data_IF_025478627671
#
_entry.id   IF_025478627671
#
_cell.length_a   1.000
_cell.length_b   1.000
_cell.length_c   1.000
_cell.angle_alpha   90.00
_cell.angle_beta   90.00
_cell.angle_gamma   90.00
#
_symmetry.space_group_name_H-M   'P 1'
#
loop_
_entity.id
_entity.type
_entity.pdbx_description
1 polymer ?
#
# COMPACT_ATOMS: atom_id res chain seq x y z
N UNK A 1 -15.52 15.75 1.73
CA UNK A 1 -15.15 14.48 0.60
C UNK A 1 -16.51 15.12 -0.71
N UNK A 2 -15.73 15.33 -1.77
CA UNK A 2 -16.54 15.40 -3.38
C UNK A 2 -16.54 14.49 -3.90
N UNK A 3 -17.01 14.39 -5.07
CA UNK A 3 -16.50 12.84 -6.26
C UNK A 3 -15.66 13.49 -7.16
N UNK A 4 -15.07 12.62 -7.41
CA UNK A 4 -14.18 13.09 -8.62
C UNK A 4 -15.17 13.37 -10.29
N UNK A 5 -14.73 14.46 -10.92
CA UNK A 5 -15.33 15.09 -11.54
C UNK A 5 -14.30 15.33 -12.78
N UNK A 6 -12.54 15.66 -12.40
CA UNK A 6 -12.01 15.70 -13.60
C UNK A 6 -11.14 13.95 -13.50
N UNK A 7 -11.72 13.52 -14.83
CA UNK A 7 -11.16 12.10 -15.18
C UNK A 7 -9.82 12.42 -16.16
N UNK A 8 -9.08 13.32 -16.39
CA UNK A 8 -7.49 13.33 -16.31
C UNK A 8 -6.93 11.96 -15.92
N UNK A 9 -5.83 11.70 -17.14
CA UNK A 9 -4.55 10.92 -16.65
C UNK A 9 -4.44 11.06 -14.91
N UNK A 10 -3.56 11.94 -14.60
CA UNK A 10 -2.77 12.74 -13.46
C UNK A 10 -4.04 12.01 -12.28
N UNK A 11 -5.27 12.41 -12.20
CA UNK A 11 -6.54 12.61 -11.54
C UNK A 11 -6.38 10.95 -11.05
N UNK A 12 -6.75 10.24 -11.57
CA UNK A 12 -6.48 8.63 -11.83
C UNK A 12 -5.18 8.07 -11.46
N UNK A 13 -3.97 8.43 -11.83
CA UNK A 13 -3.22 8.26 -11.44
C UNK A 13 -2.94 8.01 -9.86
N UNK A 14 -3.14 9.40 -9.37
CA UNK A 14 -3.03 9.48 -8.29
C UNK A 14 -4.53 9.28 -7.07
N UNK A 15 -5.39 8.77 -7.65
CA UNK A 15 -6.22 8.16 -7.23
C UNK A 15 -5.67 6.59 -7.04
N UNK A 16 -5.37 5.85 -7.82
CA UNK A 16 -4.40 4.84 -7.72
C UNK A 16 -3.37 4.29 -6.80
N UNK A 17 -2.82 5.62 -6.67
CA UNK A 17 -1.86 5.86 -5.67
C UNK A 17 -1.96 5.71 -4.42
N UNK A 18 -3.49 6.35 -4.06
CA UNK A 18 -4.52 6.45 -2.78
C UNK A 18 -4.93 5.16 -2.71
N UNK A 19 -5.07 4.16 -3.38
CA UNK A 19 -5.74 3.10 -2.94
C UNK A 19 -4.43 2.39 -3.05
N UNK A 20 -3.21 2.13 -3.35
CA UNK A 20 -2.25 1.25 -3.03
C UNK A 20 -1.62 1.76 -1.56
N UNK A 21 -0.87 3.45 -1.62
CA UNK A 21 -0.57 3.49 -0.20
C UNK A 21 -1.37 4.14 0.24
N UNK A 22 -2.53 3.76 0.40
CA UNK A 22 -3.80 4.15 1.63
C UNK A 22 -3.85 3.30 2.22
N UNK A 23 -3.05 1.95 1.86
CA UNK A 23 -3.06 0.62 2.84
C UNK A 23 -4.47 0.19 2.92
N UNK A 24 -5.80 0.80 1.74
CA UNK A 24 -6.66 0.21 1.19
C UNK A 24 -6.59 -1.38 0.62
N UNK A 25 -5.07 -1.81 -0.07
CA UNK A 25 -5.12 -3.25 -0.50
C UNK A 25 -5.15 -4.23 0.60
N UNK A 26 -4.72 -3.66 2.23
CA UNK A 26 -4.63 -5.02 3.55
C UNK A 26 -6.48 -5.04 3.90
N UNK A 27 -7.09 -4.13 3.82
CA UNK A 27 -8.69 -4.33 3.72
C UNK A 27 -9.08 -5.65 3.45
N UNK A 28 -10.21 -6.16 4.25
CA UNK A 28 -10.78 -7.34 3.33
C UNK A 28 -12.40 -7.21 3.20
N UNK A 29 -12.74 -7.75 2.54
CA UNK A 29 -12.57 -8.27 1.56
C UNK A 29 -11.54 -7.95 0.65
N UNK A 30 -11.02 -8.84 -0.35
CA UNK A 30 -10.02 -8.09 -1.42
C UNK A 30 -10.59 -7.61 -2.53
N UNK A 31 -12.29 -8.14 -2.92
CA UNK A 31 -12.78 -6.85 -3.89
C UNK A 31 -13.30 -5.59 -3.34
N UNK A 32 -13.31 -5.19 -2.05
CA UNK A 32 -13.13 -3.65 -1.60
C UNK A 32 -11.93 -2.84 -2.63
N UNK A 33 -10.44 -3.88 -2.61
CA UNK A 33 -9.68 -2.87 -3.14
C UNK A 33 -9.89 -2.81 -5.19
N UNK A 34 -10.28 -4.28 -5.26
CA UNK A 34 -10.70 -3.94 -6.32
C UNK A 34 -11.97 -3.38 -6.93
N UNK A 35 -13.17 -2.70 -6.51
CA UNK A 35 -14.08 -2.05 -6.39
C UNK A 35 -13.47 -0.54 -6.43
N UNK A 36 -12.78 -0.49 -5.11
CA UNK A 36 -12.25 1.11 -5.77
C UNK A 36 -11.12 1.62 -6.60
N UNK A 37 -10.27 0.37 -6.68
CA UNK A 37 -9.17 0.91 -8.54
C UNK A 37 -10.30 0.48 -9.26
N UNK A 38 -10.91 0.09 -9.74
CA UNK A 38 -11.91 -0.47 -10.69
C UNK A 38 -12.64 0.70 -11.18
N UNK A 39 -13.49 1.38 -10.45
CA UNK A 39 -13.44 2.71 -10.75
C UNK A 39 -13.10 3.84 -11.03
N UNK A 40 -11.92 4.10 -11.14
CA UNK A 40 -11.20 4.79 -11.99
C UNK A 40 -10.25 3.95 -13.03
N UNK A 41 -10.48 3.06 -13.14
CA UNK A 41 -9.79 2.23 -14.78
C UNK A 41 -10.45 2.74 -15.56
N UNK A 42 -11.73 2.90 -16.43
CA UNK A 42 -12.09 3.84 -16.92
C UNK A 42 -11.87 5.67 -17.02
N UNK A 43 -11.75 6.07 -18.70
CA UNK A 43 -12.15 7.01 -19.00
C UNK A 43 -13.44 7.95 -18.38
N UNK A 44 -14.10 7.30 -18.08
CA UNK A 44 -15.27 7.84 -17.47
C UNK A 44 -16.17 7.64 -16.37
N UNK A 45 -16.91 7.55 -15.82
CA UNK A 45 -17.72 7.24 -14.27
C UNK A 45 -18.39 6.11 -15.13
N UNK A 46 -18.16 4.92 -14.30
CA UNK A 46 -18.94 3.76 -14.72
C UNK A 46 -20.39 3.38 -13.89
N UNK A 47 -21.23 3.05 -14.42
CA UNK A 47 -22.38 2.09 -13.92
C UNK A 47 -22.22 0.82 -13.01
N UNK A 48 -22.86 0.38 -12.15
CA UNK A 48 -22.73 -0.77 -11.40
C UNK A 48 -22.38 -1.82 -12.45
N UNK A 49 -23.44 -2.01 -13.69
CA UNK A 49 -23.26 -3.04 -14.58
C UNK A 49 -22.10 -2.87 -15.05
N UNK A 50 -21.47 -2.05 -15.22
CA UNK A 50 -20.02 -1.83 -15.95
C UNK A 50 -19.03 -1.93 -15.08
N UNK A 51 -19.47 -2.20 -13.38
CA UNK A 51 -18.22 -2.35 -12.78
C UNK A 51 -18.18 -4.04 -12.88
N UNK A 52 -18.67 -4.80 -12.83
CA UNK A 52 -19.19 -6.21 -12.56
C UNK A 52 -17.41 -7.09 -13.65
N UNK A 53 -17.30 -6.03 -14.20
CA UNK A 53 -15.86 -6.58 -15.29
C UNK A 53 -14.58 -6.94 -14.20
N UNK A 54 -15.01 -5.79 -12.89
CA UNK A 54 -13.21 -5.82 -12.00
C UNK A 54 -13.92 -7.14 -11.07
N UNK A 55 -15.02 -7.52 -10.72
CA UNK A 55 -14.79 -8.72 -9.86
C UNK A 55 -14.99 -10.06 -10.79
N UNK A 56 -14.44 -10.38 -11.43
CA UNK A 56 -13.97 -11.60 -12.37
C UNK A 56 -12.83 -12.31 -11.64
N UNK A 57 -13.57 -13.25 -11.24
CA UNK A 57 -12.46 -14.40 -10.64
C UNK A 57 -12.63 -15.53 -11.50
N UNK A 58 -12.10 -16.70 -11.06
CA UNK A 58 -12.14 -18.13 -11.14
C UNK A 58 -13.54 -18.77 -10.60
N UNK A 59 -13.87 -18.06 -9.80
CA UNK A 59 -14.68 -18.33 -9.24
C UNK A 59 -16.37 -17.69 -9.49
N UNK A 60 -15.73 -16.73 -10.13
CA UNK A 60 -16.95 -15.59 -10.62
C UNK A 60 -16.52 -15.25 -12.15
N UNK A 61 -16.57 -16.01 -13.01
CA UNK A 61 -16.06 -15.89 -14.59
C UNK A 61 -16.79 -14.43 -15.24
N UNK A 62 -18.25 -14.36 -14.74
CA UNK A 62 -19.06 -13.42 -15.35
C UNK A 62 -18.85 -11.84 -14.92
N UNK A 63 -18.38 -11.73 -13.75
CA UNK A 63 -18.09 -10.58 -12.36
C UNK A 63 -19.77 -10.61 -12.02
N UNK A 64 -20.59 -11.02 -11.66
CA UNK A 64 -21.89 -11.22 -11.44
C UNK A 64 -21.39 -10.48 -9.63
N UNK A 65 -22.03 -9.21 -9.40
CA UNK A 65 -21.98 -8.60 -8.29
C UNK A 65 -22.99 -9.29 -7.13
N UNK A 66 -23.53 -10.25 -7.57
CA UNK A 66 -24.23 -11.05 -6.57
C UNK A 66 -23.40 -11.92 -6.40
N UNK A 67 -22.41 -12.21 -6.66
CA UNK A 67 -21.25 -13.11 -5.90
C UNK A 67 -20.70 -12.91 -4.55
N UNK A 68 -20.09 -13.90 -4.48
CA UNK A 68 -19.54 -14.27 -3.17
C UNK A 68 -18.66 -12.94 -3.02
N UNK A 69 -17.80 -12.41 -2.22
CA UNK A 69 -16.92 -11.09 -1.90
C UNK A 69 -15.80 -11.70 -1.56
N UNK A 70 -16.34 -12.63 -0.85
CA UNK A 70 -14.81 -13.26 -0.41
C UNK A 70 -13.89 -14.14 -0.88
N UNK A 71 -14.15 -14.95 -2.58
CA UNK A 71 -13.50 -15.64 -3.22
C UNK A 71 -13.23 -17.02 -2.76
N UNK A 72 -12.30 -17.78 -3.36
CA UNK A 72 -12.03 -19.19 -3.23
C UNK A 72 -10.73 -18.51 -1.96
N UNK A 73 -10.35 -19.02 -0.72
CA UNK A 73 -9.33 -18.76 -0.36
C UNK A 73 -8.64 -19.74 -0.47
N UNK A 74 -7.46 -19.69 -0.24
CA UNK A 74 -6.19 -20.96 -0.17
C UNK A 74 -6.27 -21.65 1.33
N UNK A 75 -6.00 -23.05 0.90
CA UNK A 75 -6.32 -24.09 2.67
C UNK A 75 -5.53 -22.97 3.90
N UNK A 76 -4.37 -22.14 3.60
CA UNK A 76 -3.81 -21.66 4.61
C UNK A 76 -4.73 -20.47 5.76
N UNK A 77 -5.45 -19.92 4.26
CA UNK A 77 -5.85 -18.81 4.35
C UNK A 77 -7.21 -18.93 5.11
N UNK A 78 -7.82 -19.96 5.02
CA UNK A 78 -8.97 -20.63 5.35
C UNK A 78 -9.00 -20.45 6.35
N UNK A 79 -8.18 -20.80 7.52
CA UNK A 79 -8.39 -21.00 9.15
C UNK A 79 -8.60 -19.06 9.77
N UNK A 80 -8.62 -18.49 8.79
CA UNK A 80 -8.35 -16.66 9.25
C UNK A 80 -9.75 -16.11 8.60
N UNK A 81 -10.53 -16.46 7.90
CA UNK A 81 -11.85 -16.23 6.89
C UNK A 81 -12.58 -16.23 7.70
N UNK A 82 -12.59 -16.95 8.99
CA UNK A 82 -13.96 -16.04 10.11
C UNK A 82 -13.42 -15.26 10.92
N UNK A 83 -12.48 -14.78 11.51
CA UNK A 83 -12.03 -13.09 11.75
C UNK A 83 -12.50 -12.34 10.61
N UNK A 84 -11.31 -12.86 9.79
CA UNK A 84 -11.58 -11.63 8.59
C UNK A 84 -13.37 -11.15 8.28
N UNK A 85 -14.07 -12.10 8.26
CA UNK A 85 -15.71 -12.17 8.08
C UNK A 85 -15.81 -10.62 9.52
N UNK A 86 -15.69 -11.43 10.55
CA UNK A 86 -16.03 -10.80 11.42
C UNK A 86 -15.05 -9.23 11.40
N UNK A 87 -14.42 -8.72 11.04
CA UNK A 87 -13.71 -7.94 10.82
C UNK A 87 -14.45 -6.57 9.94
N UNK A 88 -15.03 -7.46 9.03
CA UNK A 88 -15.48 -6.80 7.60
C UNK A 88 -16.71 -6.25 8.46
N UNK A 89 -17.70 -7.58 8.96
CA UNK A 89 -19.06 -7.41 9.21
C UNK A 89 -18.86 -5.94 10.62
N UNK A 90 -18.11 -5.33 11.27
CA UNK A 90 -17.74 -4.26 11.79
C UNK A 90 -17.54 -2.87 11.03
N UNK A 91 -17.10 -3.37 9.94
CA UNK A 91 -17.11 -2.10 8.89
C UNK A 91 -18.11 -1.41 8.25
N UNK A 92 -19.34 -2.78 8.11
CA UNK A 92 -20.61 -2.50 7.50
C UNK A 92 -21.62 -2.38 8.75
N UNK A 93 -21.68 -2.60 10.20
CA UNK A 93 -22.40 -2.56 11.01
C UNK A 93 -22.37 -0.68 11.09
N UNK A 94 -21.28 -0.03 11.02
CA UNK A 94 -20.96 1.24 11.61
C UNK A 94 -21.53 2.21 10.38
N UNK A 95 -22.18 1.68 9.63
CA UNK A 95 -23.13 2.18 8.63
C UNK A 95 -24.62 1.76 8.17
N UNK A 96 -24.67 0.88 9.53
CA UNK A 96 -25.91 0.14 9.44
C UNK A 96 -26.51 -0.75 8.50
N UNK A 97 -25.41 -1.47 7.89
CA UNK A 97 -25.32 -2.36 6.67
C UNK A 97 -25.28 -3.66 7.50
N UNK A 98 -26.04 -4.91 6.74
CA UNK A 98 -25.47 -6.40 6.95
C UNK A 98 -24.34 -6.42 6.78
N UNK A 99 -24.13 -7.83 7.58
CA UNK A 99 -22.56 -8.39 6.85
C UNK A 99 -22.05 -8.72 5.46
N UNK A 100 -20.84 -8.33 5.17
CA UNK A 100 -20.06 -8.29 3.65
C UNK A 100 -21.17 -9.63 3.00
N UNK A 101 -21.70 -10.27 2.07
CA UNK A 101 -21.69 -11.56 1.29
C UNK A 101 -21.03 -11.72 -0.26
N UNK A 102 -21.27 -10.05 -0.25
CA UNK A 102 -21.57 -10.62 -2.34
C UNK A 102 -20.68 -8.77 -2.45
N UNK A 103 -20.30 -9.10 -3.73
CA UNK A 103 -19.43 -7.49 -4.47
C UNK A 103 -20.29 -6.30 -4.57
N UNK A 104 -21.66 -7.00 -4.60
CA UNK A 104 -23.24 -5.47 -4.01
C UNK A 104 -22.95 -5.28 -2.53
N UNK A 105 -22.71 -5.91 -2.29
CA UNK A 105 -22.69 -5.59 -0.49
C UNK A 105 -21.30 -4.30 0.16
N UNK A 106 -20.00 -5.11 -0.83
CA UNK A 106 -19.04 -3.77 -0.72
C UNK A 106 -19.12 -2.45 -1.35
N UNK A 107 -19.65 -2.94 -2.20
CA UNK A 107 -19.85 -1.79 -3.10
C UNK A 107 -20.88 -0.45 -2.35
N UNK A 108 -22.06 -1.10 -1.78
CA UNK A 108 -22.93 -0.21 -0.84
C UNK A 108 -22.22 -0.12 0.33
N UNK A 109 -20.96 -0.48 0.94
CA UNK A 109 -20.32 -0.02 2.02
C UNK A 109 -19.49 0.79 1.39
N UNK A 110 -18.90 0.71 0.19
CA UNK A 110 -18.11 2.00 -0.30
C UNK A 110 -19.16 3.00 -0.82
N UNK A 111 -19.97 2.95 -0.85
CA UNK A 111 -21.43 4.27 -1.51
C UNK A 111 -21.43 4.91 0.44
N UNK A 112 -21.84 3.77 0.98
CA UNK A 112 -22.44 4.36 2.41
C UNK A 112 -21.21 5.25 3.04
N UNK A 113 -20.01 4.67 2.87
CA UNK A 113 -18.82 5.27 3.44
C UNK A 113 -18.27 6.72 2.80
N UNK A 114 -18.97 7.07 1.57
CA UNK A 114 -18.72 8.73 0.88
C UNK A 114 -17.59 7.74 0.04
N UNK A 115 -17.22 6.60 -0.07
CA UNK A 115 -15.75 6.40 -1.27
C UNK A 115 -16.01 6.63 -2.45
N UNK A 116 -17.59 6.46 -3.01
CA UNK A 116 -18.41 6.21 -4.00
C UNK A 116 -19.49 6.99 -4.24
N UNK A 117 -19.76 7.57 -4.79
CA UNK A 117 -21.26 8.34 -4.75
C UNK A 117 -21.53 8.16 -6.16
N UNK A 118 -22.82 8.01 -6.24
CA UNK A 118 -23.79 7.50 -7.53
C UNK A 118 -24.59 8.63 -7.76
N UNK A 119 -24.22 9.33 -9.17
CA UNK A 119 -25.07 10.27 -9.67
C UNK A 119 -25.40 10.17 -10.84
N UNK A 120 -26.44 10.82 -11.19
CA UNK A 120 -27.32 10.83 -12.24
C UNK A 120 -26.09 11.42 -13.68
N UNK A 121 -26.01 10.65 -15.11
CA UNK A 121 -25.73 11.60 -15.93
C UNK A 121 -27.05 12.73 -17.00
N UNK A 122 -26.32 12.75 -17.71
CA UNK A 122 -27.35 13.97 -18.39
C UNK A 122 -28.65 13.48 -19.24
N UNK A 123 -28.50 11.83 -19.12
CA UNK A 123 -29.68 11.33 -19.31
C UNK A 123 -30.09 9.80 -18.41
N UNK A 124 -29.63 10.74 -16.77
CA UNK A 124 -30.09 10.01 -15.73
C UNK A 124 -29.68 8.68 -15.20
N UNK A 125 -28.65 8.26 -15.82
CA UNK A 125 -28.01 7.08 -15.70
C UNK A 125 -26.94 7.51 -14.53
N UNK A 126 -27.34 6.42 -13.63
CA UNK A 126 -26.32 6.56 -12.03
C UNK A 126 -24.82 6.17 -13.21
N UNK A 127 -23.92 6.81 -12.51
CA UNK A 127 -22.39 6.61 -12.29
C UNK A 127 -21.67 6.52 -11.40
N UNK A 128 -20.82 5.92 -11.15
CA UNK A 128 -20.04 5.81 -10.15
C UNK A 128 -18.98 6.77 -10.17
N UNK A 129 -18.25 7.41 -8.65
CA UNK A 129 -17.87 8.62 -8.64
C UNK A 129 -17.00 7.97 -7.85
N UNK A 130 -15.67 8.15 -7.52
CA UNK A 130 -14.82 7.98 -5.87
C UNK A 130 -14.69 9.44 -5.79
N UNK A 131 -14.56 9.10 -5.00
CA UNK A 131 -14.36 10.31 -3.47
C UNK A 131 -12.71 10.85 -4.16
N UNK A 132 -12.82 11.86 -3.80
CA UNK A 132 -11.77 12.97 -4.17
C UNK A 132 -11.52 13.60 -2.92
N UNK A 133 -10.34 14.30 -2.44
CA UNK A 133 -8.91 13.30 -2.30
C UNK A 133 -9.69 12.06 -1.67
N UNK A 134 -9.54 11.00 -1.94
CA UNK A 134 -9.62 9.90 -1.37
C UNK A 134 -9.24 9.89 -0.14
N UNK A 135 -9.73 9.34 1.10
CA UNK A 135 -9.83 9.39 2.49
C UNK A 135 -8.68 8.36 2.58
N UNK A 136 -8.22 8.14 3.82
CA UNK A 136 -7.51 7.04 4.06
C UNK A 136 -8.49 6.28 5.21
N UNK A 137 -8.50 4.80 5.12
CA UNK A 137 -9.17 3.77 6.06
C UNK A 137 -9.68 4.17 7.22
N UNK A 138 -8.78 4.83 7.67
CA UNK A 138 -8.72 5.18 9.28
C UNK A 138 -9.80 6.86 9.51
N UNK A 139 -10.18 7.06 8.26
CA UNK A 139 -11.04 8.43 8.67
C UNK A 139 -12.12 7.49 8.26
N UNK A 140 -12.75 6.53 7.85
CA UNK A 140 -14.13 6.24 7.18
C UNK A 140 -14.21 4.71 8.18
N UNK A 141 -13.44 3.80 8.44
CA UNK A 141 -13.76 2.41 8.95
C UNK A 141 -13.26 2.39 10.12
N UNK A 142 -14.07 1.61 11.00
CA UNK A 142 -13.84 1.55 12.37
C UNK A 142 -12.96 0.29 12.88
N UNK A 143 -11.67 1.08 12.09
CA UNK A 143 -10.41 0.20 12.68
C UNK A 143 -9.97 -0.64 13.71
N UNK A 144 -9.70 -1.12 13.75
CA UNK A 144 -8.89 -1.94 15.36
C UNK A 144 -7.82 -0.66 15.72
N UNK A 145 -7.01 -0.80 16.91
CA UNK A 145 -5.65 -0.47 17.38
C UNK A 145 -4.98 -1.23 16.02
N UNK A 146 -4.65 -2.63 15.90
CA UNK A 146 -3.65 -3.07 15.18
C UNK A 146 -3.97 -2.69 13.83
N UNK A 147 -5.19 -2.94 13.26
CA UNK A 147 -5.05 -2.15 11.89
C UNK A 147 -4.42 -0.40 11.65
N UNK A 148 -5.10 0.31 12.49
CA UNK A 148 -4.81 1.71 12.64
C UNK A 148 -3.18 1.93 12.92
N UNK A 149 -2.44 1.02 13.42
CA UNK A 149 -1.04 0.53 13.41
C UNK A 149 -0.81 0.45 12.49
N UNK A 150 -0.71 -0.75 11.73
CA UNK A 150 -0.37 -1.26 9.86
C UNK A 150 -0.52 0.09 9.55
N UNK A 151 -1.16 0.44 9.07
CA UNK A 151 -1.73 1.41 8.08
C UNK A 151 -1.38 2.82 8.83
N UNK A 152 -0.99 3.60 9.85
CA UNK A 152 0.25 4.00 9.89
C UNK A 152 1.72 3.86 9.76
N UNK A 153 1.94 2.55 9.97
CA UNK A 153 3.35 1.97 9.21
C UNK A 153 3.51 2.04 8.10
N UNK A 154 2.41 1.63 7.34
CA UNK A 154 2.39 1.93 5.63
C UNK A 154 2.46 3.53 5.24
N UNK A 155 2.24 4.32 6.13
CA UNK A 155 2.09 5.61 5.93
C UNK A 155 3.64 6.15 5.86
N UNK A 156 3.77 5.78 7.10
CA UNK A 156 5.72 5.92 7.25
C UNK A 156 6.36 5.58 5.85
N UNK A 157 6.56 4.30 5.60
CA UNK A 157 6.83 3.53 4.86
C UNK A 157 6.75 4.42 3.04
N UNK A 158 5.56 4.59 2.75
CA UNK A 158 5.84 4.91 1.57
C UNK A 158 5.57 6.93 1.60
N UNK A 159 5.40 7.51 2.53
CA UNK A 159 6.35 9.17 2.66
C UNK A 159 7.58 8.59 2.89
N UNK A 160 8.71 7.73 3.51
CA UNK A 160 10.25 7.87 3.46
C UNK A 160 10.46 6.84 3.33
N UNK A 161 10.18 5.94 1.81
CA UNK A 161 11.05 4.94 1.44
C UNK A 161 12.13 5.48 0.57
N UNK A 162 11.57 6.50 -0.03
CA UNK A 162 12.69 7.59 -0.73
C UNK A 162 13.99 7.70 -0.11
N UNK A 163 13.65 8.57 0.69
CA UNK A 163 14.40 8.98 2.41
C UNK A 163 15.85 7.74 2.37
N UNK A 164 15.15 6.64 3.08
CA UNK A 164 15.80 5.61 3.38
C UNK A 164 16.12 4.72 2.53
N UNK A 165 16.20 4.47 0.85
CA UNK A 165 16.92 4.01 -0.22
C UNK A 165 18.00 4.91 -0.27
N UNK A 166 17.90 6.31 -0.16
CA UNK A 166 18.83 7.21 -0.67
C UNK A 166 20.23 7.31 0.55
N UNK A 167 19.76 7.02 1.82
CA UNK A 167 20.48 6.70 2.94
C UNK A 167 21.23 5.29 2.56
N UNK A 168 20.78 4.18 2.12
CA UNK A 168 21.05 2.99 1.93
C UNK A 168 22.25 3.05 0.84
N UNK A 169 22.01 3.99 -0.18
CA UNK A 169 23.11 4.52 -1.06
C UNK A 169 24.27 4.95 -0.68
N UNK A 170 24.32 5.65 0.29
CA UNK A 170 25.46 6.24 1.06
C UNK A 170 26.25 5.09 1.95
N UNK A 171 25.49 4.07 2.00
CA UNK A 171 27.06 2.35 2.34
C UNK A 171 27.44 2.03 1.18
N UNK A 172 26.90 2.28 0.15
CA UNK A 172 27.30 1.69 -1.33
C UNK A 172 27.95 2.64 -2.52
N UNK A 173 28.92 3.89 -1.85
CA UNK A 173 29.08 4.93 -2.88
C UNK A 173 29.92 4.41 -4.05
N UNK A 174 29.83 4.14 -5.03
CA UNK A 174 30.04 3.47 -6.35
C UNK A 174 30.88 2.36 -6.24
N UNK A 175 29.99 1.14 -5.53
CA UNK A 175 30.32 -0.01 -5.45
C UNK A 175 31.07 -0.71 -4.54
N UNK A 176 31.58 0.40 -3.57
CA UNK A 176 32.37 -0.03 -2.38
C UNK A 176 31.78 -0.24 -1.02
N UNK A 177 30.74 -1.01 -0.68
CA UNK A 177 30.04 -1.25 -0.02
C UNK A 177 30.68 -1.02 1.74
N UNK A 178 30.49 -0.62 2.55
CA UNK A 178 30.59 0.21 3.60
C UNK A 178 29.71 -0.45 4.77
N UNK A 179 30.27 -1.35 5.69
CA UNK A 179 29.41 -1.67 6.91
C UNK A 179 29.19 -0.92 8.06
N UNK A 180 30.03 0.15 7.94
CA UNK A 180 29.22 1.28 9.05
C UNK A 180 29.24 2.63 8.23
N UNK A 181 28.56 3.25 8.76
CA UNK A 181 28.01 5.32 8.34
C UNK A 181 28.06 5.78 9.90
N UNK A 182 29.55 6.53 9.73
CA UNK A 182 29.18 7.96 11.07
C UNK A 182 29.01 8.91 10.34
N UNK A 183 27.28 9.35 11.24
CA UNK A 183 26.28 10.50 10.80
C UNK A 183 25.83 11.14 11.63
N UNK A 184 24.86 12.13 11.58
CA UNK A 184 24.29 12.59 12.68
C UNK A 184 22.84 13.28 11.66
N UNK A 185 21.68 13.22 12.40
CA UNK A 185 20.21 13.85 11.39
C UNK A 185 20.41 14.29 11.01
N UNK A 186 20.98 15.77 11.32
CA UNK A 186 21.06 17.19 10.58
C UNK A 186 21.98 16.43 8.89
N UNK A 187 22.56 15.71 9.30
CA UNK A 187 23.65 15.22 7.94
C UNK A 187 23.03 14.61 6.91
N UNK A 188 22.30 13.33 7.11
CA UNK A 188 20.82 12.71 6.47
C UNK A 188 20.06 13.53 5.87
N UNK A 189 19.49 14.65 6.85
CA UNK A 189 18.47 15.18 6.18
C UNK A 189 18.95 16.22 4.78
N UNK A 190 20.22 16.75 5.31
CA UNK A 190 20.80 17.69 3.85
C UNK A 190 21.33 16.59 2.79
N UNK A 191 21.50 15.51 3.09
CA UNK A 191 21.65 14.21 1.82
C UNK A 191 20.55 13.87 1.25
N UNK A 192 19.29 13.97 1.93
CA UNK A 192 18.02 13.42 1.35
C UNK A 192 17.27 14.95 1.30
N UNK A 193 17.76 15.89 1.21
CA UNK A 193 17.31 17.33 0.79
C UNK A 193 15.60 17.97 1.75
N UNK A 194 15.85 16.98 2.83
CA UNK A 194 14.95 16.90 3.80
C UNK A 194 15.08 17.60 5.28
N UNK A 195 14.38 17.00 6.17
CA UNK A 195 14.58 17.80 7.39
C UNK A 195 15.02 17.26 8.52
N UNK A 196 15.34 17.16 9.56
CA UNK A 196 16.19 16.07 10.48
C UNK A 196 15.04 15.24 11.71
N UNK A 197 13.79 15.32 10.86
CA UNK A 197 12.47 14.78 11.50
C UNK A 197 12.31 13.36 10.46
N UNK A 198 12.42 14.06 9.21
CA UNK A 198 12.41 13.15 8.08
C UNK A 198 13.57 11.62 7.69
N UNK A 199 14.76 12.89 7.88
CA UNK A 199 15.96 11.76 8.26
C UNK A 199 15.73 10.92 9.60
N UNK A 200 15.01 10.97 10.31
CA UNK A 200 14.65 10.32 11.65
C UNK A 200 13.83 9.16 11.33
N UNK A 201 12.99 9.44 10.67
CA UNK A 201 11.61 8.71 10.06
C UNK A 201 12.35 7.21 9.23
N UNK A 202 13.33 8.06 8.27
CA UNK A 202 13.96 7.25 7.46
C UNK A 202 14.90 6.00 8.19
N UNK A 203 15.51 6.87 8.91
CA UNK A 203 16.38 5.97 9.74
C UNK A 203 15.47 4.74 10.72
N UNK A 204 14.71 5.07 11.12
CA UNK A 204 13.61 4.14 11.19
C UNK A 204 13.07 2.72 10.68
N UNK A 205 12.63 3.45 9.43
CA UNK A 205 12.44 2.65 9.13
C UNK A 205 13.65 1.56 8.38
N UNK A 206 14.88 2.22 8.42
CA UNK A 206 15.83 1.02 8.44
C UNK A 206 16.41 0.07 9.52
N UNK A 207 16.00 0.80 10.68
CA UNK A 207 16.20 -0.34 11.64
C UNK A 207 14.90 -1.13 12.05
N UNK A 208 13.98 -1.01 11.27
CA UNK A 208 12.69 -1.57 11.72
C UNK A 208 13.22 -3.32 11.24
N UNK A 209 13.97 -3.35 9.91
CA UNK A 209 14.65 -4.63 9.66
C UNK A 209 15.75 -5.17 9.80
N UNK A 210 15.93 -6.14 9.70
CA UNK A 210 16.94 -7.13 10.32
C UNK A 210 18.38 -6.71 10.15
N UNK A 211 18.78 -6.26 8.77
CA UNK A 211 20.03 -6.04 8.25
C UNK A 211 20.56 -4.69 8.54
N UNK A 212 19.58 -3.52 9.31
CA UNK A 212 20.52 -2.66 10.11
C UNK A 212 20.41 -2.26 11.48
N UNK A 213 21.14 -1.82 12.04
CA UNK A 213 21.18 -1.21 13.18
C UNK A 213 22.02 -0.19 13.70
N UNK A 214 21.54 0.50 15.04
CA UNK A 214 22.17 1.75 15.64
C UNK A 214 22.65 1.49 16.67
N UNK A 215 24.66 2.33 16.76
CA UNK A 215 24.41 2.46 18.36
C UNK A 215 23.99 3.18 19.23
N UNK A 216 22.68 3.58 18.63
CA UNK A 216 21.61 4.97 20.01
C UNK A 216 20.73 4.11 19.65
N UNK A 217 19.63 4.70 20.66
CA UNK A 217 18.45 5.10 20.40
C UNK A 217 17.82 6.33 19.06
N UNK A 218 17.95 5.74 17.85
CA UNK A 218 17.41 6.67 16.74
C UNK A 218 16.13 7.49 17.26
N UNK A 219 15.51 7.25 17.91
CA UNK A 219 13.78 7.46 17.86
C UNK A 219 14.08 8.39 18.99
N UNK A 220 15.09 8.63 19.99
CA UNK A 220 15.41 9.78 21.06
C UNK A 220 16.73 10.57 20.71
N UNK A 221 17.59 10.33 19.89
CA UNK A 221 18.54 10.84 19.60
C UNK A 221 18.54 12.74 19.04
N UNK A 222 19.18 13.53 20.26
CA UNK A 222 19.41 14.85 19.49
C UNK A 222 19.58 15.01 18.18
N UNK A 223 19.15 16.12 17.18
CA UNK A 223 19.33 16.12 16.01
C UNK A 223 20.96 16.21 15.12
N UNK A 224 21.81 16.95 16.28
CA UNK A 224 22.89 17.32 15.97
C UNK A 224 24.13 16.53 16.76
N UNK A 225 23.53 15.27 17.44
CA UNK A 225 24.55 14.49 17.83
C UNK A 225 25.15 13.22 17.14
N UNK A 226 26.34 12.68 16.85
CA UNK A 226 26.72 11.95 15.60
C UNK A 226 26.18 10.34 16.19
N UNK A 227 25.82 9.65 15.68
CA UNK A 227 25.99 8.06 16.00
C UNK A 227 26.46 7.11 14.82
N UNK A 228 26.41 5.83 14.76
CA UNK A 228 27.20 5.05 13.60
C UNK A 228 25.48 4.31 13.75
N UNK A 229 25.56 4.08 11.88
CA UNK A 229 24.70 3.20 11.70
C UNK A 229 25.61 1.75 11.11
N UNK A 230 24.96 0.88 10.82
CA UNK A 230 25.45 -0.72 10.63
C UNK A 230 24.96 -0.99 9.59
N UNK A 231 25.43 -2.13 8.58
CA UNK A 231 24.39 -2.58 7.99
C UNK A 231 25.08 -3.79 7.62
N UNK A 232 24.54 -4.84 7.77
CA UNK A 232 25.06 -6.19 7.55
C UNK A 232 24.28 -6.61 5.92
N UNK A 233 25.53 -6.73 5.42
CA UNK A 233 25.25 -6.61 3.99
C UNK A 233 25.30 -8.56 3.58
N UNK A 234 25.53 -9.70 4.60
CA UNK A 234 24.93 -10.47 4.51
C UNK A 234 23.55 -10.85 4.43
N UNK A 235 22.90 -10.05 5.40
CA UNK A 235 21.57 -10.18 6.09
C UNK A 235 20.81 -9.38 4.66
N UNK A 236 21.18 -8.01 4.61
CA UNK A 236 20.90 -7.28 3.48
C UNK A 236 20.34 -8.35 2.05
N UNK A 237 21.06 -9.05 1.78
CA UNK A 237 21.34 -9.48 0.36
C UNK A 237 20.77 -10.81 0.31
N UNK A 238 20.74 -11.68 1.96
CA UNK A 238 19.32 -12.35 2.05
C UNK A 238 18.12 -12.38 1.92
N UNK A 239 17.76 -11.48 2.48
CA UNK A 239 16.29 -10.15 2.03
C UNK A 239 15.77 -9.63 1.76
N UNK A 240 16.42 -8.39 0.93
CA UNK A 240 16.05 -7.61 0.19
C UNK A 240 16.37 -8.47 -1.86
N UNK A 241 15.50 -7.82 -2.28
CA UNK A 241 15.57 -7.79 -3.70
C UNK A 241 16.30 -6.40 -4.36
N UNK A 242 17.51 -6.47 -4.93
CA UNK A 242 17.89 -5.35 -5.11
C UNK A 242 17.66 -4.92 -6.73
N UNK A 243 17.57 -3.90 -6.73
CA UNK A 243 17.10 -3.60 -8.38
C UNK A 243 18.43 -2.13 -9.15
N UNK A 244 19.55 -2.69 -9.63
CA UNK A 244 20.50 -2.16 -9.72
C UNK A 244 20.40 -1.17 -11.35
N UNK A 245 19.48 -0.98 -11.65
CA UNK A 245 19.25 -0.12 -12.65
C UNK A 245 19.09 -0.77 -14.00
N UNK A 246 18.94 -0.10 -15.37
CA UNK A 246 19.00 -0.83 -16.37
C UNK A 246 20.72 -1.08 -17.37
N UNK A 247 20.82 -2.24 -17.61
CA UNK A 247 22.46 -2.24 -18.18
C UNK A 247 22.40 -1.81 -19.75
N UNK A 248 23.58 -1.81 -20.33
CA UNK A 248 23.94 -1.17 -21.58
C UNK A 248 22.59 -1.76 -22.34
N UNK A 249 21.76 -3.09 -21.95
CA UNK A 249 20.92 -3.82 -23.11
C UNK A 249 19.69 -3.02 -22.43
N UNK A 250 19.59 -2.01 -22.50
CA UNK A 250 18.16 -1.24 -21.13
C UNK A 250 17.48 -2.39 -20.93
N UNK A 251 17.79 -3.33 -19.87
CA UNK A 251 16.91 -4.21 -19.11
C UNK A 251 17.63 -4.44 -17.44
N UNK A 252 16.56 -4.51 -16.82
CA UNK A 252 16.64 -4.08 -15.38
C UNK A 252 17.59 -5.32 -14.73
N UNK A 253 18.40 -4.82 -14.05
CA UNK A 253 19.14 -5.78 -13.43
C UNK A 253 18.83 -5.85 -11.95
N UNK A 254 18.45 -7.26 -11.93
CA UNK A 254 17.98 -7.70 -10.33
C UNK A 254 18.89 -8.81 -9.70
N UNK A 255 19.13 -8.66 -8.47
CA UNK A 255 19.79 -9.69 -7.55
C UNK A 255 18.84 -9.80 -6.87
N UNK A 256 18.22 -11.25 -6.75
CA UNK A 256 17.31 -12.06 -6.12
C UNK A 256 18.36 -12.06 -4.80
N UNK A 257 17.16 -12.26 -4.01
CA UNK A 257 17.56 -12.65 -2.48
C UNK A 257 18.50 -14.02 -2.56
N UNK A 258 19.59 -13.98 -1.63
CA UNK A 258 20.17 -15.37 -1.77
C UNK A 258 19.77 -16.55 -1.15
N UNK A 259 18.42 -16.40 -0.43
CA UNK A 259 17.55 -17.28 -0.15
C UNK A 259 16.24 -18.32 -0.93
N UNK A 260 16.64 -17.01 -1.95
CA UNK A 260 15.56 -17.53 -3.45
C UNK A 260 16.10 -18.61 -4.22
N UNK A 261 15.37 -20.01 -3.74
CA UNK A 261 15.78 -21.05 -4.56
C UNK A 261 14.88 -20.82 -6.15
N UNK A 262 15.50 -20.47 -7.21
CA UNK A 262 15.19 -20.94 -8.49
C UNK A 262 14.59 -22.77 -8.19
N UNK A 263 13.66 -23.08 -8.60
CA UNK A 263 13.35 -24.23 -8.73
C UNK A 263 13.69 -24.19 -9.99
N UNK A 264 14.40 -25.27 -10.34
CA UNK A 264 14.93 -25.77 -12.01
C UNK A 264 13.38 -26.01 -12.73
N UNK A 265 12.97 -24.75 -13.46
CA UNK A 265 12.23 -25.22 -14.56
C UNK A 265 12.53 -26.39 -15.36
N UNK A 266 11.97 -28.01 -15.18
CA UNK A 266 11.70 -28.84 -15.65
C UNK A 266 10.97 -28.48 -17.08
#
# INVERSE_FOLDING_TARGET
MEPLTDWSEDSREQHMHRVVRGGWMRLRPFSLTFLLSGVVMGETPLTRAEMARFTRSADNPEGDLAASCWGDVDEDEQADVPRQQEEAARYAAQYGLPPLRTHEDVLNLLIAAGLIYEIPDAVGTLRLHPAWPLPSPADVLPLSDEERAIQQQMRIEAAYEGDSNQIINLFDPAGERKQELTTSLQRLARLIEGSPFDARQAVLILLDSEDFTANVDVAHVPEHKVFKLYCDWEEFDANRICIHGRNDKGQIVITPPANWETEPAD
#
